data_IF_716475956764
#
_entry.id   IF_716475956764
#
_cell.length_a   1.000
_cell.length_b   1.000
_cell.length_c   1.000
_cell.angle_alpha   90.00
_cell.angle_beta   90.00
_cell.angle_gamma   90.00
#
_symmetry.space_group_name_H-M   'P 1'
#
loop_
_entity.id
_entity.type
_entity.pdbx_description
1 polymer ?
#
# COMPACT_ATOMS: atom_id res chain seq x y z
N UNK A 1 15.90 29.59 2.77
CA UNK A 1 15.17 28.31 2.43
C UNK A 1 13.62 28.21 2.31
N UNK A 2 13.06 29.09 2.68
CA UNK A 2 11.56 29.26 2.26
C UNK A 2 11.56 29.85 0.69
N UNK A 3 11.91 30.36 -0.06
CA UNK A 3 12.20 31.04 -1.38
C UNK A 3 12.63 30.03 -2.21
N UNK A 4 13.41 28.94 -1.89
CA UNK A 4 14.40 28.02 -2.43
C UNK A 4 13.24 26.41 -2.63
N UNK A 5 12.62 26.55 -1.63
CA UNK A 5 11.31 25.29 -1.61
C UNK A 5 10.57 25.96 -2.30
N UNK A 6 9.76 26.81 -2.35
CA UNK A 6 8.97 27.54 -3.14
C UNK A 6 9.09 27.68 -4.48
N UNK A 7 10.26 27.91 -4.81
CA UNK A 7 11.07 27.64 -6.13
C UNK A 7 10.99 25.72 -6.79
N UNK A 8 11.59 25.01 -5.70
CA UNK A 8 11.29 23.50 -6.41
C UNK A 8 9.71 23.29 -6.39
N UNK A 9 8.93 24.10 -5.42
CA UNK A 9 7.56 23.08 -5.75
C UNK A 9 6.70 23.77 -6.98
N UNK A 10 6.83 25.02 -7.23
CA UNK A 10 6.38 25.41 -8.42
C UNK A 10 6.88 24.25 -9.54
N UNK A 11 8.43 24.42 -9.53
CA UNK A 11 9.10 23.61 -10.66
C UNK A 11 7.88 22.20 -10.89
N UNK A 12 7.81 21.53 -9.83
CA UNK A 12 7.18 20.00 -9.43
C UNK A 12 6.04 20.54 -9.93
N UNK A 13 5.02 21.09 -9.36
CA UNK A 13 3.44 21.54 -10.02
C UNK A 13 3.36 21.77 -11.81
N UNK A 14 4.15 22.53 -11.96
CA UNK A 14 4.43 22.48 -13.91
C UNK A 14 4.41 21.19 -14.06
N UNK A 15 5.60 20.17 -13.65
CA UNK A 15 6.02 19.07 -14.63
C UNK A 15 4.63 18.22 -14.08
N UNK A 16 4.21 17.96 -12.70
CA UNK A 16 3.30 17.28 -12.46
C UNK A 16 2.14 17.57 -13.64
N UNK A 17 1.21 18.83 -13.86
CA UNK A 17 0.32 19.40 -14.60
C UNK A 17 0.82 18.72 -16.39
N UNK A 18 1.73 18.74 -16.64
CA UNK A 18 2.07 18.57 -18.09
C UNK A 18 1.85 16.59 -17.62
N UNK A 19 2.58 15.83 -16.72
CA UNK A 19 2.42 14.78 -16.96
C UNK A 19 1.18 14.44 -16.80
N UNK A 20 0.43 14.82 -16.31
CA UNK A 20 -1.38 14.34 -16.44
C UNK A 20 -2.00 14.69 -17.33
N UNK A 21 -1.67 15.99 -17.91
CA UNK A 21 -2.43 16.54 -19.62
C UNK A 21 -1.82 14.96 -20.39
N UNK A 22 -0.28 14.39 -20.17
CA UNK A 22 -0.36 13.44 -20.95
C UNK A 22 -0.99 12.09 -20.43
N UNK A 23 -1.78 12.02 -19.34
CA UNK A 23 -2.86 10.81 -19.17
C UNK A 23 -2.17 9.91 -18.17
N UNK A 24 -1.19 10.63 -16.95
CA UNK A 24 -0.31 9.20 -15.80
C UNK A 24 -1.83 9.52 -14.61
N UNK A 25 -1.80 8.68 -14.46
CA UNK A 25 -2.42 8.09 -13.10
C UNK A 25 -1.86 8.30 -11.82
N UNK A 26 -0.49 8.60 -11.23
CA UNK A 26 0.40 8.60 -10.41
C UNK A 26 1.60 9.46 -10.79
N UNK A 27 1.97 9.78 -9.89
CA UNK A 27 2.80 11.01 -9.80
C UNK A 27 4.09 10.01 -8.74
N UNK A 28 5.72 9.79 -8.89
CA UNK A 28 6.39 9.54 -8.24
C UNK A 28 7.32 10.33 -8.18
N UNK A 29 7.66 10.85 -6.76
CA UNK A 29 8.64 12.14 -6.45
C UNK A 29 9.67 11.83 -5.79
N UNK A 30 10.68 11.62 -6.07
CA UNK A 30 12.33 11.40 -5.31
C UNK A 30 13.20 12.12 -4.52
N UNK A 31 13.03 12.01 -3.38
CA UNK A 31 13.98 13.45 -2.89
C UNK A 31 13.83 12.52 -1.27
N UNK A 32 15.15 12.15 -0.93
CA UNK A 32 15.24 11.57 0.33
C UNK A 32 15.29 12.35 1.76
N UNK A 33 14.33 12.27 2.63
CA UNK A 33 13.93 13.35 3.99
C UNK A 33 14.72 12.54 4.80
N UNK A 34 15.22 11.02 4.99
CA UNK A 34 15.64 10.36 6.21
C UNK A 34 16.95 9.44 5.11
N UNK A 35 18.07 9.12 6.19
CA UNK A 35 18.96 8.50 5.97
C UNK A 35 18.87 7.17 6.95
N UNK A 36 19.93 6.07 6.96
CA UNK A 36 20.02 5.28 8.39
C UNK A 36 19.29 5.37 9.39
N UNK A 37 20.15 6.72 10.04
CA UNK A 37 20.11 6.94 11.20
C UNK A 37 18.70 7.84 11.82
N UNK A 38 18.06 8.54 10.45
CA UNK A 38 16.83 9.30 10.81
C UNK A 38 16.56 10.20 9.94
N UNK A 39 15.70 11.20 9.93
CA UNK A 39 15.19 12.58 9.38
C UNK A 39 16.54 13.05 8.72
N UNK A 40 16.46 13.14 7.95
CA UNK A 40 18.29 14.54 7.05
C UNK A 40 17.90 16.16 8.39
N UNK A 41 17.05 16.29 9.03
CA UNK A 41 16.57 17.30 9.08
C UNK A 41 15.75 17.75 10.77
N UNK A 42 15.85 18.12 11.45
CA UNK A 42 15.12 17.74 12.81
C UNK A 42 13.57 17.92 12.56
N UNK A 43 12.57 16.93 13.51
CA UNK A 43 11.25 16.88 12.97
C UNK A 43 10.36 18.02 12.96
N UNK A 44 11.13 19.37 14.15
CA UNK A 44 10.42 20.51 13.84
C UNK A 44 11.27 21.33 12.82
N UNK A 45 12.26 21.35 11.56
CA UNK A 45 12.57 21.70 10.68
C UNK A 45 11.66 20.97 9.40
N UNK A 46 11.51 19.79 9.88
CA UNK A 46 10.56 19.08 8.39
C UNK A 46 9.22 19.55 9.14
N UNK A 47 8.13 19.72 10.23
CA UNK A 47 7.13 20.07 10.37
C UNK A 47 7.08 21.72 9.80
N UNK A 48 7.93 23.07 9.46
CA UNK A 48 8.11 24.46 9.61
C UNK A 48 8.39 24.29 7.85
N UNK A 49 8.75 23.60 7.13
CA UNK A 49 9.44 23.33 5.58
C UNK A 49 9.24 22.30 4.92
N UNK A 50 9.19 21.16 5.25
CA UNK A 50 9.14 20.06 4.22
C UNK A 50 7.54 19.84 4.09
N UNK A 51 7.13 19.47 5.37
CA UNK A 51 5.51 19.22 5.33
C UNK A 51 4.51 20.33 4.45
N UNK A 52 4.86 21.19 4.81
CA UNK A 52 3.88 22.52 3.87
C UNK A 52 4.16 21.92 2.43
N UNK A 53 5.39 22.14 1.93
CA UNK A 53 5.64 21.79 0.33
C UNK A 53 4.91 19.98 -0.06
N UNK A 54 5.08 19.71 0.89
CA UNK A 54 4.64 18.23 0.46
C UNK A 54 3.48 18.49 0.42
N UNK A 55 2.51 18.48 1.22
CA UNK A 55 0.58 19.00 1.11
C UNK A 55 0.57 19.77 -0.08
N UNK A 56 1.34 20.70 0.25
CA UNK A 56 0.92 21.67 -1.52
C UNK A 56 1.36 20.58 -2.53
N UNK A 57 1.91 20.06 -3.01
CA UNK A 57 2.36 19.21 -4.40
C UNK A 57 1.48 17.84 -3.66
N UNK A 58 0.96 17.30 -2.73
CA UNK A 58 0.23 16.26 -2.79
C UNK A 58 -1.80 16.62 -2.79
N UNK A 59 -2.16 17.77 -2.06
CA UNK A 59 -3.23 18.10 -3.02
C UNK A 59 -3.24 19.15 -4.30
N UNK A 60 -2.60 19.08 -4.86
CA UNK A 60 -1.96 19.04 -5.79
C UNK A 60 -2.84 18.06 -7.28
N UNK A 61 -2.06 16.81 -6.86
CA UNK A 61 -2.12 15.66 -7.27
C UNK A 61 -3.63 15.21 -7.55
N UNK A 62 -4.30 15.45 -5.75
CA UNK A 62 -5.50 15.09 -5.63
C UNK A 62 -6.91 15.64 -6.36
N UNK A 63 -6.16 17.62 -6.66
CA UNK A 63 -7.28 18.10 -7.24
C UNK A 63 -7.17 17.79 -8.83
N UNK A 64 -6.00 17.08 -8.93
CA UNK A 64 -5.93 16.66 -10.50
C UNK A 64 -6.32 15.13 -10.67
N UNK A 65 -7.02 14.66 -9.87
CA UNK A 65 -7.31 13.13 -9.78
C UNK A 65 -6.26 11.76 -9.47
N UNK A 66 -4.75 12.35 -9.32
CA UNK A 66 -4.00 11.40 -9.67
C UNK A 66 -3.21 11.15 -8.15
N UNK A 67 -2.89 9.62 -8.37
CA UNK A 67 -2.42 9.55 -6.62
C UNK A 67 -0.73 10.13 -6.98
N UNK A 68 -0.31 10.44 -5.97
CA UNK A 68 1.03 10.94 -5.35
C UNK A 68 1.88 10.24 -4.66
N UNK A 69 3.18 9.19 -5.10
CA UNK A 69 3.72 8.08 -4.49
C UNK A 69 5.20 8.93 -3.87
N UNK A 70 5.35 9.12 -2.72
CA UNK A 70 6.95 9.53 -1.94
C UNK A 70 7.45 8.60 -1.97
N UNK A 71 8.99 8.81 -2.90
CA UNK A 71 10.15 8.08 -2.27
C UNK A 71 10.54 8.69 -1.57
N UNK A 72 11.61 7.60 -0.17
CA UNK A 72 12.47 8.02 0.33
C UNK A 72 13.42 7.03 0.94
N UNK A 73 14.56 7.31 1.04
CA UNK A 73 15.44 5.91 1.99
C UNK A 73 15.01 6.42 3.26
N UNK A 74 15.75 5.55 4.25
CA UNK A 74 16.34 5.77 5.52
C UNK A 74 14.94 5.39 6.32
N UNK A 75 15.35 5.79 7.74
CA UNK A 75 14.50 5.90 8.90
C UNK A 75 13.43 7.09 9.12
N UNK A 76 12.59 6.70 8.57
CA UNK A 76 11.27 7.96 8.91
C UNK A 76 10.40 8.02 10.01
N UNK A 77 11.09 6.99 11.22
CA UNK A 77 10.20 7.05 12.49
C UNK A 77 9.91 8.00 13.45
N UNK A 78 10.76 8.86 13.11
CA UNK A 78 10.73 10.31 13.78
C UNK A 78 9.38 11.07 13.65
N UNK A 79 9.47 11.30 12.47
CA UNK A 79 8.58 11.99 11.39
C UNK A 79 7.32 10.99 10.90
N UNK A 80 7.11 10.02 11.34
CA UNK A 80 5.86 9.05 10.52
C UNK A 80 5.14 9.18 10.27
N UNK A 81 4.24 9.76 11.33
CA UNK A 81 3.16 10.41 11.26
C UNK A 81 2.86 11.67 10.51
N UNK A 82 3.43 12.25 10.41
CA UNK A 82 3.85 13.91 10.01
C UNK A 82 4.11 13.58 8.26
N UNK A 83 4.76 12.49 7.87
CA UNK A 83 5.12 11.67 6.76
C UNK A 83 4.30 10.88 6.09
N UNK A 84 3.20 10.06 6.73
CA UNK A 84 2.27 9.01 5.96
C UNK A 84 1.20 9.82 6.36
N UNK A 85 0.85 10.55 7.14
CA UNK A 85 -0.46 10.74 7.38
C UNK A 85 -0.87 12.32 6.77
N UNK A 86 0.01 12.98 7.42
CA UNK A 86 -0.57 14.83 7.33
C UNK A 86 -0.08 15.56 6.13
N UNK A 87 0.63 15.09 5.59
CA UNK A 87 1.30 14.89 4.07
C UNK A 87 0.86 14.71 3.29
N UNK A 88 -0.63 13.82 3.14
CA UNK A 88 -1.67 13.40 1.96
C UNK A 88 -1.13 12.66 1.39
N UNK A 89 0.32 12.18 1.45
CA UNK A 89 0.56 11.21 0.16
C UNK A 89 -0.35 9.83 0.19
N UNK A 90 -0.01 8.92 -0.72
CA UNK A 90 -1.15 7.58 -1.30
C UNK A 90 0.16 7.01 -0.76
N UNK A 91 1.08 6.85 -1.47
CA UNK A 91 2.14 5.83 -1.24
C UNK A 91 3.63 6.34 -0.59
N UNK A 92 4.37 4.97 -0.01
CA UNK A 92 5.38 5.27 0.42
C UNK A 92 6.19 4.54 -0.37
N UNK A 93 7.22 4.64 -0.75
CA UNK A 93 8.05 3.83 -1.79
C UNK A 93 9.62 3.88 -1.47
N UNK A 94 10.18 2.38 -0.58
CA UNK A 94 11.88 2.22 -0.75
C UNK A 94 11.36 1.43 0.57
N UNK A 95 10.85 1.90 1.80
CA UNK A 95 10.34 0.98 3.09
C UNK A 95 12.08 0.51 3.43
N UNK A 96 12.75 0.74 3.77
CA UNK A 96 14.40 0.27 3.80
C UNK A 96 14.35 -0.58 5.40
N UNK A 97 14.31 -1.87 4.98
CA UNK A 97 14.82 -2.97 6.18
C UNK A 97 15.90 -2.36 7.07
N UNK A 98 17.02 -1.95 6.49
CA UNK A 98 18.27 -1.79 6.67
C UNK A 98 18.64 -0.55 7.65
N UNK A 99 17.71 0.43 7.05
CA UNK A 99 17.15 1.20 8.24
C UNK A 99 16.61 1.63 9.43
N UNK A 100 15.92 -0.19 9.90
CA UNK A 100 15.03 -0.46 10.69
C UNK A 100 13.80 -0.26 10.36
N UNK A 101 13.13 0.29 9.31
CA UNK A 101 11.62 0.33 8.84
C UNK A 101 11.32 -1.11 8.60
N UNK A 102 10.13 -1.36 9.47
CA UNK A 102 9.61 -2.35 9.48
C UNK A 102 8.31 -2.46 8.36
N UNK A 103 8.09 -3.82 7.24
CA UNK A 103 6.46 -2.88 6.43
C UNK A 103 5.49 -3.61 7.22
N UNK A 104 5.40 -4.33 7.77
CA UNK A 104 4.65 -4.68 8.58
C UNK A 104 3.97 -3.84 9.98
N UNK A 105 4.78 -3.19 10.50
CA UNK A 105 4.61 -2.57 11.42
C UNK A 105 4.00 -1.06 10.53
N UNK A 106 4.72 -0.67 9.93
CA UNK A 106 3.77 0.38 9.16
C UNK A 106 2.40 0.01 8.69
N UNK A 107 2.32 -1.28 8.14
CA UNK A 107 1.20 -2.08 7.51
C UNK A 107 0.03 -1.90 8.87
N UNK A 108 0.35 -2.59 9.89
CA UNK A 108 -1.04 -2.53 11.59
C UNK A 108 -1.07 -0.75 11.69
N UNK A 109 0.24 -0.04 11.52
CA UNK A 109 -0.08 1.44 12.01
C UNK A 109 -1.03 2.41 10.60
N UNK A 110 -0.65 2.35 9.59
CA UNK A 110 -0.76 3.25 8.84
C UNK A 110 -1.26 2.54 7.29
N UNK A 111 -1.74 1.51 7.12
CA UNK A 111 -1.94 0.62 6.30
C UNK A 111 -3.20 1.13 5.31
N UNK A 112 -4.33 1.73 6.10
CA UNK A 112 -5.17 1.78 5.43
C UNK A 112 -5.10 3.13 5.49
N UNK A 113 -4.00 4.26 5.37
CA UNK A 113 -3.89 5.68 5.04
C UNK A 113 -3.21 5.76 3.52
N UNK A 114 -1.95 4.93 3.96
CA UNK A 114 -1.19 5.11 2.46
C UNK A 114 -0.82 3.31 2.34
N UNK A 115 -0.37 3.93 0.74
CA UNK A 115 0.53 2.55 0.00
C UNK A 115 1.73 2.51 0.82
N UNK A 116 2.11 0.62 1.17
CA UNK A 116 3.77 0.71 1.01
C UNK A 116 3.88 0.12 -0.04
N UNK A 117 4.87 0.44 -1.06
CA UNK A 117 5.98 0.09 -2.02
C UNK A 117 7.47 -0.41 -1.45
N UNK A 118 7.05 -1.37 -1.53
CA UNK A 118 8.60 -2.50 -0.91
C UNK A 118 8.10 -3.88 -0.96
N UNK A 119 9.24 -4.47 0.08
CA UNK A 119 10.48 -4.16 0.22
C UNK A 119 11.55 -5.05 0.41
N UNK A 120 11.47 -5.87 -0.57
CA UNK A 120 12.69 -6.71 -0.70
C UNK A 120 13.71 -6.51 -0.98
N UNK A 121 15.10 -6.31 0.26
CA UNK A 121 16.27 -5.91 -0.02
C UNK A 121 17.07 -5.98 -1.26
N UNK A 122 17.18 -4.88 -1.71
CA UNK A 122 18.21 -4.66 -2.77
C UNK A 122 19.50 -4.06 -2.45
N UNK A 123 20.13 -4.08 -1.66
CA UNK A 123 21.10 -4.15 -1.03
C UNK A 123 22.07 -5.21 -0.50
N UNK A 124 21.49 -6.35 -0.05
CA UNK A 124 21.96 -7.85 0.23
C UNK A 124 20.91 -8.64 -0.77
N UNK A 125 19.82 -9.33 0.00
CA UNK A 125 18.92 -10.18 -0.80
C UNK A 125 19.43 -10.18 -2.15
N UNK A 126 18.85 -9.11 -3.08
CA UNK A 126 18.99 -9.53 -4.18
C UNK A 126 20.35 -9.40 -5.22
N UNK A 127 21.54 -8.71 -4.31
CA UNK A 127 22.87 -8.88 -4.65
C UNK A 127 23.26 -10.23 -4.04
N UNK A 128 23.22 -10.78 -3.24
CA UNK A 128 24.34 -11.45 -2.40
C UNK A 128 23.22 -13.41 -2.30
N UNK A 129 21.73 -12.86 -2.13
CA UNK A 129 20.95 -13.76 -2.05
C UNK A 129 21.17 -14.92 -3.36
N UNK A 130 20.36 -16.52 -2.87
CA UNK A 130 19.91 -17.16 -3.92
C UNK A 130 18.52 -16.57 -4.00
N UNK A 131 18.03 -17.69 -5.16
CA UNK A 131 16.79 -17.26 -5.75
C UNK A 131 15.51 -17.63 -4.94
N UNK A 132 16.25 -18.84 -4.32
CA UNK A 132 14.66 -19.08 -3.01
C UNK A 132 14.91 -18.12 -1.82
N UNK A 133 15.99 -17.27 -1.11
CA UNK A 133 16.43 -16.59 -0.45
C UNK A 133 15.15 -15.08 -0.50
N UNK A 134 15.09 -14.93 -2.57
CA UNK A 134 14.48 -13.99 -1.96
C UNK A 134 13.07 -14.44 -2.70
N UNK A 135 13.00 -15.54 -3.01
CA UNK A 135 11.49 -15.99 -3.00
C UNK A 135 10.66 -15.99 -1.83
N UNK A 136 11.68 -16.33 -0.38
CA UNK A 136 11.64 -16.08 0.66
C UNK A 136 11.22 -15.20 1.44
N UNK A 137 11.65 -14.17 0.97
CA UNK A 137 11.75 -12.72 1.20
C UNK A 137 10.39 -11.91 0.72
N UNK A 138 10.31 -11.54 -0.49
CA UNK A 138 9.19 -11.79 -1.52
C UNK A 138 7.80 -12.54 -0.63
N UNK A 139 7.96 -13.80 -0.22
CA UNK A 139 6.73 -14.14 0.44
C UNK A 139 6.79 -13.31 2.07
N UNK A 140 7.62 -13.12 2.60
CA UNK A 140 7.69 -12.90 4.02
C UNK A 140 6.76 -11.32 4.09
N UNK A 141 7.42 -10.48 2.70
CA UNK A 141 6.77 -9.16 2.83
C UNK A 141 5.22 -9.22 2.54
N UNK A 142 4.97 -9.91 1.61
CA UNK A 142 3.80 -9.97 0.86
C UNK A 142 2.30 -10.65 2.64
N UNK A 143 2.78 -11.46 2.99
CA UNK A 143 2.19 -12.11 4.40
C UNK A 143 2.11 -11.08 5.11
N UNK A 144 3.02 -9.95 5.17
CA UNK A 144 3.12 -8.61 6.49
C UNK A 144 2.39 -7.79 6.56
N UNK A 145 2.83 -7.57 4.42
CA UNK A 145 1.66 -6.15 3.90
C UNK A 145 0.60 -6.11 3.29
N UNK A 146 0.35 -7.22 2.48
CA UNK A 146 -0.99 -7.20 1.87
C UNK A 146 -2.49 -7.36 2.20
N UNK A 147 -2.53 -7.81 3.57
CA UNK A 147 -3.65 -7.79 3.91
C UNK A 147 -4.52 -6.72 3.78
N UNK A 148 -5.84 -6.91 3.51
CA UNK A 148 -6.58 -5.46 3.08
C UNK A 148 -6.21 -4.48 2.23
N UNK A 149 -5.38 -5.31 0.85
CA UNK A 149 -4.84 -4.20 -0.16
C UNK A 149 -3.78 -3.26 0.35
N UNK A 150 -3.09 -2.14 -1.00
CA UNK A 150 -2.25 -1.22 -0.52
C UNK A 150 -0.58 -1.81 -0.83
N UNK A 151 -0.33 -3.02 -0.21
CA UNK A 151 0.86 -3.67 -1.16
C UNK A 151 1.67 -3.09 -2.31
N UNK A 152 2.02 -2.96 -2.56
CA UNK A 152 2.52 -2.54 -4.23
C UNK A 152 4.39 -3.28 -4.01
N UNK A 153 4.33 -4.68 -4.44
CA UNK A 153 5.46 -5.40 -3.86
C UNK A 153 6.93 -5.02 -4.63
N UNK A 154 7.73 -4.35 -4.31
CA UNK A 154 9.09 -3.92 -4.67
C UNK A 154 10.21 -3.88 -4.00
N UNK A 155 11.08 -3.59 -4.65
CA UNK A 155 12.54 -3.63 -3.84
C UNK A 155 12.87 -2.37 -2.57
N UNK A 156 13.52 -2.90 -1.90
CA UNK A 156 13.97 -1.48 -1.08
C UNK A 156 14.17 -0.25 -1.14
N UNK A 157 14.83 -0.30 -2.44
CA UNK A 157 15.19 1.05 -3.32
C UNK A 157 15.12 0.92 -4.91
N UNK A 158 15.70 1.63 -5.58
CA UNK A 158 15.53 1.16 -7.03
C UNK A 158 16.91 0.14 -7.23
N UNK A 159 16.35 -0.49 -8.28
CA UNK A 159 17.63 -1.57 -8.41
C UNK A 159 19.02 -0.83 -9.34
N UNK A 160 19.50 -1.41 -8.30
CA UNK A 160 21.21 -1.23 -8.79
C UNK A 160 21.86 -2.23 -9.57
N UNK A 161 22.72 -1.62 -10.50
CA UNK A 161 24.02 -2.46 -10.91
C UNK A 161 24.50 -3.65 -10.39
N UNK A 162 24.73 -3.66 -8.96
CA UNK A 162 24.99 -4.69 -7.71
C UNK A 162 23.67 -5.94 -7.81
N UNK A 163 22.62 -5.59 -8.41
CA UNK A 163 21.43 -6.74 -8.42
C UNK A 163 21.79 -7.69 -9.54
N UNK A 164 21.18 -9.06 -9.00
CA UNK A 164 21.46 -9.79 -9.97
C UNK A 164 19.99 -9.90 -10.42
N UNK A 165 20.23 -10.18 -12.19
CA UNK A 165 18.75 -10.26 -12.56
C UNK A 165 18.41 -11.45 -12.64
N UNK A 166 18.38 -12.62 -11.93
CA UNK A 166 17.75 -13.56 -11.67
C UNK A 166 17.31 -13.38 -10.80
N UNK A 167 17.92 -12.71 -9.61
CA UNK A 167 17.13 -12.86 -8.19
C UNK A 167 16.23 -11.78 -8.74
N UNK A 168 16.35 -10.13 -9.59
CA UNK A 168 14.87 -9.48 -9.54
C UNK A 168 13.94 -10.61 -10.44
N UNK A 169 14.12 -11.19 -11.22
CA UNK A 169 13.02 -12.10 -11.90
C UNK A 169 12.63 -12.93 -11.31
N UNK A 170 13.26 -13.65 -10.34
CA UNK A 170 12.80 -14.66 -8.96
C UNK A 170 11.61 -13.60 -8.02
N UNK A 171 12.22 -12.38 -7.54
CA UNK A 171 11.12 -11.36 -6.87
C UNK A 171 9.78 -11.02 -7.93
N UNK A 172 10.10 -11.14 -8.85
CA UNK A 172 8.59 -10.65 -9.71
C UNK A 172 7.82 -11.63 -9.72
N UNK A 173 8.50 -12.86 -10.49
CA UNK A 173 7.69 -14.54 -10.13
C UNK A 173 6.87 -14.56 -9.56
N UNK A 174 8.21 -14.71 -8.23
CA UNK A 174 7.21 -14.78 -6.76
C UNK A 174 6.21 -13.75 -6.16
N UNK A 175 6.33 -12.82 -6.66
CA UNK A 175 5.79 -11.86 -6.79
C UNK A 175 4.13 -12.02 -7.28
N UNK A 176 4.39 -12.46 -8.33
CA UNK A 176 2.75 -12.92 -9.07
C UNK A 176 2.56 -13.80 -9.26
N UNK A 177 3.20 -15.21 -8.60
CA UNK A 177 2.52 -16.07 -8.13
C UNK A 177 2.40 -16.49 -6.80
N UNK A 178 2.70 -15.71 -5.72
CA UNK A 178 2.59 -16.02 -4.27
C UNK A 178 1.39 -14.64 -3.86
N UNK A 179 1.53 -13.51 -4.47
CA UNK A 179 1.05 -12.37 -4.23
C UNK A 179 -0.32 -11.83 -5.05
N UNK A 180 -0.89 -12.99 -5.30
CA UNK A 180 -2.22 -12.92 -5.91
C UNK A 180 -3.00 -12.80 -4.75
N UNK A 181 -3.50 -11.68 -4.66
CA UNK A 181 -4.71 -11.04 -4.07
C UNK A 181 -6.48 -11.79 -4.15
N UNK A 182 -6.62 -12.39 -3.27
CA UNK A 182 -7.63 -13.43 -3.50
C UNK A 182 -9.14 -12.33 -3.48
N UNK A 183 -8.81 -11.12 -4.66
CA UNK A 183 -10.19 -10.08 -4.55
C UNK A 183 -10.40 -9.98 -5.64
N UNK A 184 -11.27 -10.57 -6.73
CA UNK A 184 -11.98 -10.46 -7.48
C UNK A 184 -12.41 -8.48 -7.68
N UNK A 185 -11.21 -7.95 -8.25
CA UNK A 185 -11.38 -6.53 -8.81
C UNK A 185 -12.99 -6.43 -9.10
N UNK A 186 -14.00 -5.79 -8.11
CA UNK A 186 -15.38 -5.60 -8.10
C UNK A 186 -15.21 -4.29 -7.83
N UNK A 187 -15.12 -3.14 -8.41
CA UNK A 187 -15.37 -1.63 -8.13
C UNK A 187 -14.41 -1.18 -7.15
N UNK A 188 -14.45 0.06 -6.95
CA UNK A 188 -13.81 0.97 -6.40
C UNK A 188 -14.43 0.42 -4.83
N UNK A 189 -13.72 0.00 -3.78
CA UNK A 189 -13.92 -0.69 -2.32
C UNK A 189 -13.52 0.42 -1.31
N UNK A 190 -14.81 1.17 -1.33
CA UNK A 190 -15.44 2.15 -0.58
C UNK A 190 -15.15 1.94 0.68
N UNK A 191 -15.40 0.83 1.31
CA UNK A 191 -15.98 0.31 3.19
C UNK A 191 -14.88 -0.16 3.50
N UNK A 192 -14.60 0.00 4.93
CA UNK A 192 -13.58 -0.30 5.53
C UNK A 192 -14.11 -1.44 6.74
N UNK A 193 -14.21 -2.74 6.97
CA UNK A 193 -14.38 -4.10 8.05
C UNK A 193 -13.22 -4.32 8.64
N UNK A 194 -14.01 -4.62 9.92
CA UNK A 194 -13.04 -5.70 10.64
C UNK A 194 -13.53 -7.03 10.92
N UNK A 195 -13.34 -8.15 10.12
CA UNK A 195 -13.22 -9.25 10.46
C UNK A 195 -13.19 -9.56 12.00
N UNK A 196 -14.66 -9.91 12.31
CA UNK A 196 -15.14 -10.63 14.05
C UNK A 196 -14.75 -11.97 13.70
N UNK A 197 -14.63 -12.74 12.56
CA UNK A 197 -14.93 -14.18 12.41
C UNK A 197 -15.16 -14.75 11.11
N UNK A 198 -14.58 -15.80 10.96
CA UNK A 198 -14.30 -16.60 9.73
C UNK A 198 -14.50 -17.85 9.86
N UNK A 199 -15.32 -18.15 8.66
CA UNK A 199 -15.68 -20.12 8.86
C UNK A 199 -15.15 -20.43 7.17
N UNK A 200 -14.61 -20.78 7.22
CA UNK A 200 -14.35 -21.46 6.06
C UNK A 200 -15.62 -22.38 5.45
N UNK A 201 -15.69 -22.66 3.89
CA UNK A 201 -17.07 -23.01 3.75
C UNK A 201 -16.28 -24.69 2.88
N UNK A 202 -17.24 -25.50 2.31
CA UNK A 202 -16.78 -26.66 1.86
C UNK A 202 -16.50 -26.09 0.46
N UNK A 203 -15.40 -27.62 0.31
CA UNK A 203 -14.87 -27.34 -1.48
C UNK A 203 -13.56 -26.35 -1.48
N UNK A 204 -13.19 -26.75 -2.62
CA UNK A 204 -11.97 -26.53 -3.04
C UNK A 204 -11.59 -26.22 -4.39
N UNK A 205 -11.48 -25.24 -5.01
CA UNK A 205 -11.18 -24.53 -6.30
C UNK A 205 -9.71 -24.30 -6.60
N UNK A 206 -9.41 -25.48 -7.84
CA UNK A 206 -7.97 -25.10 -8.39
C UNK A 206 -8.03 -24.15 -9.76
N UNK A 207 -7.12 -23.19 -9.57
CA UNK A 207 -6.62 -21.99 -10.79
C UNK A 207 -5.53 -23.15 -12.03
N UNK A 208 -5.49 -22.29 -13.00
CA UNK A 208 -4.53 -22.32 -14.09
C UNK A 208 -3.59 -22.40 -13.74
N UNK A 209 -2.79 -21.08 -12.50
CA UNK A 209 -1.78 -21.67 -12.01
C UNK A 209 -1.42 -22.56 -10.56
N UNK A 210 -2.69 -23.35 -10.54
CA UNK A 210 -2.20 -24.64 -9.42
C UNK A 210 -2.51 -24.14 -7.83
N UNK A 211 -3.02 -22.96 -7.74
CA UNK A 211 -3.15 -22.44 -6.50
C UNK A 211 -4.56 -23.03 -6.03
N UNK A 212 -4.81 -23.43 -4.64
CA UNK A 212 -5.96 -23.97 -4.60
C UNK A 212 -6.41 -22.90 -3.44
N UNK A 213 -7.86 -22.81 -3.85
CA UNK A 213 -8.81 -21.80 -3.42
C UNK A 213 -9.87 -22.16 -2.24
N UNK A 214 -10.01 -21.51 -1.09
CA UNK A 214 -10.69 -22.13 -0.75
C UNK A 214 -12.28 -20.74 -0.68
N UNK A 215 -13.03 -20.94 -0.27
CA UNK A 215 -14.45 -19.99 -0.08
C UNK A 215 -14.37 -19.75 1.54
N UNK A 216 -14.46 -18.52 1.97
CA UNK A 216 -14.86 -18.49 3.66
C UNK A 216 -15.90 -17.60 3.81
N UNK A 217 -16.60 -17.86 4.70
CA UNK A 217 -17.87 -17.18 5.27
C UNK A 217 -17.00 -15.89 6.45
N UNK A 218 -17.07 -14.78 6.03
CA UNK A 218 -16.40 -13.58 7.00
C UNK A 218 -17.68 -12.66 7.87
N UNK A 219 -17.56 -12.94 9.42
CA UNK A 219 -18.71 -11.75 9.76
C UNK A 219 -17.41 -10.64 9.65
N UNK A 220 -18.08 -9.00 9.41
CA UNK A 220 -17.28 -8.52 9.22
C UNK A 220 -18.23 -7.30 9.46
N UNK A 221 -17.64 -6.48 10.71
CA UNK A 221 -18.07 -5.39 11.37
C UNK A 221 -17.48 -4.06 10.49
N UNK A 222 -18.59 -3.03 10.15
CA UNK A 222 -18.04 -1.99 9.38
C UNK A 222 -17.27 -1.25 10.16
N UNK A 223 -16.62 -0.32 10.11
CA UNK A 223 -15.55 0.28 11.19
C UNK A 223 -16.33 2.12 9.92
N UNK A 224 -15.53 1.78 9.10
CA UNK A 224 -15.55 3.29 8.02
C UNK A 224 -15.82 3.16 7.24
N UNK A 225 -15.58 4.20 5.78
CA UNK A 225 -15.15 4.49 4.67
C UNK A 225 -13.28 3.81 4.66
N UNK A 226 -13.24 3.33 3.42
CA UNK A 226 -11.62 3.35 3.40
C UNK A 226 -11.15 4.69 3.03
N UNK A 227 -9.93 5.03 3.89
CA UNK A 227 -9.25 6.51 3.28
C UNK A 227 -8.41 6.01 2.28
N UNK A 228 -8.33 4.80 2.15
CA UNK A 228 -7.29 5.21 0.77
C UNK A 228 -7.74 5.53 -0.61
N UNK A 229 -9.22 5.96 -0.70
CA UNK A 229 -9.71 6.48 -2.02
C UNK A 229 -10.39 8.09 -1.95
N UNK A 230 -9.84 8.72 -2.56
CA UNK A 230 -9.65 10.31 -1.92
C UNK A 230 -11.45 10.41 -3.27
N UNK A 231 -12.55 10.15 -2.90
CA UNK A 231 -14.00 10.33 -3.86
C UNK A 231 -14.78 9.70 -2.98
N UNK A 232 -15.90 10.05 -2.34
CA UNK A 232 -17.30 9.05 -2.56
C UNK A 232 -17.47 8.94 -4.53
N UNK A 233 -17.75 8.21 -4.68
CA UNK A 233 -19.58 8.63 -5.64
C UNK A 233 -20.73 9.09 -4.70
N UNK A 234 -21.10 10.50 -5.54
CA UNK A 234 -21.34 11.23 -4.51
C UNK A 234 -22.69 10.50 -3.90
N UNK A 235 -22.94 11.04 -2.23
CA UNK A 235 -24.30 10.85 -2.38
C UNK A 235 -24.37 9.53 -0.97
N UNK A 236 -23.90 9.00 -1.13
CA UNK A 236 -23.76 7.68 0.08
C UNK A 236 -23.81 7.29 1.14
N UNK A 237 -24.61 7.87 2.24
CA UNK A 237 -23.87 7.58 3.72
C UNK A 237 -23.24 6.07 4.22
N UNK A 238 -22.49 6.15 5.25
CA UNK A 238 -21.99 5.24 5.81
C UNK A 238 -22.47 4.06 6.58
N UNK A 239 -22.88 2.86 5.65
CA UNK A 239 -23.86 1.92 6.59
C UNK A 239 -22.73 1.73 7.75
N UNK A 240 -23.15 1.98 9.12
CA UNK A 240 -22.48 1.07 9.90
C UNK A 240 -23.08 0.11 10.67
N UNK A 241 -22.47 -1.42 11.10
CA UNK A 241 -23.33 -2.35 11.11
C UNK A 241 -22.09 -3.59 10.78
N UNK A 242 -22.75 -4.88 11.11
CA UNK A 242 -22.16 -6.17 11.09
C UNK A 242 -22.47 -6.86 9.66
N UNK A 243 -21.96 -7.21 8.57
CA UNK A 243 -22.24 -7.95 7.50
C UNK A 243 -21.31 -9.12 7.20
N UNK A 244 -22.57 -10.44 6.32
CA UNK A 244 -21.66 -11.45 5.89
C UNK A 244 -21.29 -11.27 4.57
N UNK A 245 -19.82 -11.65 4.26
CA UNK A 245 -19.05 -11.10 3.09
C UNK A 245 -18.87 -13.03 2.97
N UNK A 246 -19.38 -13.45 1.72
CA UNK A 246 -18.34 -14.67 1.00
C UNK A 246 -17.05 -14.45 0.36
N UNK A 247 -15.95 -14.81 0.54
CA UNK A 247 -14.74 -14.56 -0.17
C UNK A 247 -13.89 -15.70 -0.19
N UNK A 248 -13.33 -16.16 -1.36
CA UNK A 248 -12.27 -16.90 -1.61
C UNK A 248 -11.44 -16.26 -1.03
N UNK A 249 -10.18 -17.43 -0.92
CA UNK A 249 -9.02 -17.17 -0.38
C UNK A 249 -8.08 -18.46 -0.88
N UNK A 250 -6.75 -18.73 -1.06
CA UNK A 250 -6.31 -19.46 -1.84
C UNK A 250 -4.85 -19.56 -0.15
N UNK A 251 -4.92 -18.89 0.83
CA UNK A 251 -4.04 -19.10 2.12
C UNK A 251 -4.40 -18.43 3.11
N UNK A 252 -5.91 -18.45 3.17
CA UNK A 252 -6.84 -18.02 4.78
C UNK A 252 -6.18 -16.80 5.15
N UNK A 253 -4.56 -16.22 5.06
CA UNK A 253 -4.24 -15.35 5.88
C UNK A 253 -4.89 -13.61 5.85
N UNK A 254 -5.74 -13.41 4.55
CA UNK A 254 -6.36 -12.42 3.85
C UNK A 254 -8.04 -12.27 4.90
N UNK A 255 -8.43 -13.71 5.16
CA UNK A 255 -9.96 -13.71 5.87
C UNK A 255 -9.99 -14.36 7.24
N UNK A 256 -8.67 -13.84 8.22
CA UNK A 256 -8.15 -14.45 9.33
C UNK A 256 -9.34 -13.03 10.53
N UNK A 257 -9.53 -13.43 11.37
CA UNK A 257 -10.04 -12.72 12.64
C UNK A 257 -9.24 -11.68 12.77
N UNK A 258 -9.36 -10.93 13.26
CA UNK A 258 -8.66 -9.05 13.45
C UNK A 258 -8.53 -8.87 11.98
N UNK A 259 -8.56 -9.39 10.88
CA UNK A 259 -8.07 -8.90 9.67
C UNK A 259 -8.92 -7.04 9.24
N UNK A 260 -8.18 -6.55 8.95
CA UNK A 260 -8.53 -5.11 8.19
C UNK A 260 -9.25 -5.87 6.83
N UNK A 261 -10.82 -5.56 6.08
CA UNK A 261 -10.94 -5.76 5.04
C UNK A 261 -11.78 -5.09 4.56
N UNK A 262 -11.38 -4.30 2.98
CA UNK A 262 -11.96 -3.38 2.21
C UNK A 262 -13.30 -3.74 1.52
N UNK A 263 -14.14 -3.51 1.57
CA UNK A 263 -15.61 -3.75 1.33
C UNK A 263 -15.76 -2.85 -0.22
N UNK A 264 -16.29 -3.49 -1.58
CA UNK A 264 -17.02 -2.79 -2.50
C UNK A 264 -18.47 -2.32 -2.38
N UNK A 265 -19.13 -1.49 -3.07
CA UNK A 265 -20.79 -0.98 -2.49
C UNK A 265 -21.23 -2.28 -3.29
N UNK A 266 -20.98 -2.94 -4.06
CA UNK A 266 -21.62 -4.37 -4.45
C UNK A 266 -21.28 -5.17 -3.43
N UNK A 267 -20.38 -5.84 -2.87
CA UNK A 267 -20.23 -6.54 -1.92
C UNK A 267 -21.46 -6.49 -0.45
N UNK A 268 -21.47 -5.18 -0.56
CA UNK A 268 -22.32 -4.56 0.65
C UNK A 268 -23.60 -5.11 0.11
N UNK A 269 -23.87 -4.85 -0.92
CA UNK A 269 -25.46 -5.23 -1.62
C UNK A 269 -25.70 -6.36 -1.50
N UNK A 270 -25.23 -6.83 -2.29
CA UNK A 270 -25.29 -8.68 -1.46
C UNK A 270 -25.21 -8.95 -0.61
N UNK A 271 -24.46 -8.43 0.47
CA UNK A 271 -24.25 -8.62 1.27
C UNK A 271 -26.27 -8.54 2.87
N UNK A 272 -26.34 -7.24 1.99
CA UNK A 272 -27.65 -6.57 2.71
C UNK A 272 -28.45 -7.07 2.49
N UNK A 273 -28.91 -8.05 1.17
CA UNK A 273 -30.01 -9.18 -0.04
C UNK A 273 -29.83 -10.28 0.76
N UNK A 274 -28.89 -10.67 2.22
CA UNK A 274 -28.60 -12.03 2.37
C UNK A 274 -28.75 -13.21 1.80
N UNK A 275 -28.05 -12.64 0.08
CA UNK A 275 -27.37 -13.46 -0.88
C UNK A 275 -26.06 -14.27 -0.74
N UNK A 276 -26.11 -15.19 0.03
CA UNK A 276 -24.82 -16.05 0.53
C UNK A 276 -24.89 -17.20 -0.17
#
# INVERSE_FOLDING_TARGET
MRRLISCSVRRAEEAIKVAVDLGVEAISCGADIAGMDGPLISPRHFREFILPALKRVTDLCHRLGVFFVKHTDGNVKPIEREFLVESGIDGYLAVEPRAGMDIGELKEKYGDRVALLGNVDCAYTLVYGSEEEVRRETRAVIDAAAGGGGLVVASSNSIHSGVKVENFLAMISEARRYGVYPLRRRGGREYRGRVMGARALEGFEVDEEGNVWRSYLLEVEITGRSKRWPAPLEGRGVKRGRVKLVRKCSRGWHVREGAFVSISPEELAIASAGMY
#
